data_IF_706075581496
#
_entry.id   IF_706075581496
#
_cell.length_a   1.000
_cell.length_b   1.000
_cell.length_c   1.000
_cell.angle_alpha   90.00
_cell.angle_beta   90.00
_cell.angle_gamma   90.00
#
_symmetry.space_group_name_H-M   'P 1'
#
loop_
_entity.id
_entity.type
_entity.pdbx_description
1 polymer ?
#
# COMPACT_ATOMS: atom_id res chain seq x y z
N UNK A 1 4.51 4.29 -21.36
CA UNK A 1 6.17 4.90 -21.18
C UNK A 1 6.66 4.42 -19.98
N UNK A 2 5.84 4.28 -18.88
CA UNK A 2 6.18 3.82 -17.61
C UNK A 2 6.54 2.78 -17.11
N UNK A 3 6.05 1.69 -18.09
CA UNK A 3 6.25 0.08 -18.29
C UNK A 3 7.65 -0.10 -18.64
N UNK A 4 8.26 0.80 -19.88
CA UNK A 4 9.89 0.59 -20.28
C UNK A 4 10.66 0.90 -19.39
N UNK A 5 10.30 2.41 -18.99
CA UNK A 5 11.52 2.68 -18.14
C UNK A 5 11.31 2.14 -16.99
N UNK A 6 10.86 1.57 -16.29
CA UNK A 6 10.75 0.53 -14.71
C UNK A 6 11.21 -0.76 -15.43
N UNK A 7 11.13 -1.39 -16.52
CA UNK A 7 11.80 -2.58 -16.99
C UNK A 7 13.09 -2.48 -17.47
N UNK A 8 13.51 -1.47 -17.80
CA UNK A 8 15.18 -0.83 -18.37
C UNK A 8 15.68 -0.85 -17.11
N UNK A 9 15.25 -0.18 -15.79
CA UNK A 9 16.00 0.20 -14.71
C UNK A 9 15.87 -1.34 -13.75
N UNK A 10 14.76 -2.37 -13.92
CA UNK A 10 14.80 -3.10 -13.22
C UNK A 10 15.78 -4.43 -14.13
N UNK A 11 16.01 -4.36 -15.30
CA UNK A 11 16.84 -4.58 -16.53
C UNK A 11 18.57 -4.31 -15.59
N UNK A 12 18.96 -2.87 -14.98
CA UNK A 12 19.92 -2.80 -14.68
C UNK A 12 20.27 -2.04 -16.32
N UNK A 13 19.68 -1.61 -17.64
CA UNK A 13 20.15 -1.19 -18.60
C UNK A 13 19.80 0.36 -18.51
N UNK A 14 19.28 1.01 -17.47
CA UNK A 14 18.97 2.70 -16.95
C UNK A 14 19.66 2.51 -15.81
N UNK A 15 20.14 3.49 -15.26
CA UNK A 15 20.07 4.41 -13.91
C UNK A 15 19.24 5.83 -13.70
N UNK A 16 17.99 5.82 -13.91
CA UNK A 16 17.02 6.89 -14.39
C UNK A 16 16.46 7.28 -13.03
N UNK A 17 15.87 8.17 -12.13
CA UNK A 17 15.48 9.04 -11.48
C UNK A 17 14.14 8.32 -11.87
N UNK A 18 13.33 7.26 -11.23
CA UNK A 18 12.15 7.17 -11.57
C UNK A 18 11.44 7.48 -10.68
N UNK A 19 11.89 8.12 -9.20
CA UNK A 19 10.80 8.52 -8.13
C UNK A 19 9.47 9.73 -8.13
N UNK A 20 9.64 10.27 -9.83
CA UNK A 20 8.09 11.24 -10.09
C UNK A 20 7.56 10.56 -11.10
N UNK A 21 7.48 9.35 -11.73
CA UNK A 21 7.15 8.50 -12.38
C UNK A 21 5.57 8.66 -12.48
N UNK A 22 5.04 8.41 -11.08
CA UNK A 22 3.66 8.35 -11.42
C UNK A 22 3.09 9.67 -11.37
N UNK A 23 3.81 11.16 -10.84
CA UNK A 23 3.44 12.22 -11.18
C UNK A 23 3.25 12.74 -12.48
N UNK A 24 4.24 11.83 -13.30
CA UNK A 24 4.72 12.79 -14.38
C UNK A 24 3.67 12.27 -15.65
N UNK A 25 2.78 10.54 -14.85
CA UNK A 25 1.97 10.14 -15.70
C UNK A 25 0.90 10.44 -15.08
N UNK A 26 0.30 10.97 -13.87
CA UNK A 26 -1.06 11.77 -13.68
C UNK A 26 -0.87 13.16 -14.33
N UNK A 27 0.22 13.85 -14.62
CA UNK A 27 0.47 15.10 -15.36
C UNK A 27 -0.22 14.88 -16.64
N UNK A 28 0.48 13.88 -17.83
CA UNK A 28 0.28 13.43 -18.77
C UNK A 28 -1.27 12.85 -18.92
N UNK A 29 -1.93 12.35 -18.02
CA UNK A 29 -2.88 11.78 -17.96
C UNK A 29 -4.38 13.22 -18.27
N UNK A 30 -3.89 14.10 -16.89
CA UNK A 30 -4.51 15.50 -16.93
C UNK A 30 -4.64 15.98 -17.84
N UNK A 31 -3.56 16.52 -18.82
CA UNK A 31 -3.23 16.95 -19.76
C UNK A 31 -3.84 16.45 -21.23
N UNK A 32 -4.18 15.32 -21.48
CA UNK A 32 -4.20 14.59 -22.53
C UNK A 32 -6.04 14.03 -22.33
N UNK A 33 -6.69 15.14 -21.08
CA UNK A 33 -7.97 14.61 -20.44
C UNK A 33 -8.12 12.97 -20.81
N UNK A 34 -7.30 11.93 -20.52
CA UNK A 34 -7.79 10.58 -20.35
C UNK A 34 -7.38 10.45 -18.84
N UNK A 35 -8.08 9.46 -18.27
CA UNK A 35 -8.24 9.11 -16.81
C UNK A 35 -6.94 8.41 -16.78
N UNK A 36 -6.18 8.18 -15.68
CA UNK A 36 -5.30 7.12 -14.81
C UNK A 36 -6.06 6.39 -14.23
N UNK A 37 -5.63 4.95 -15.04
CA UNK A 37 -6.99 3.57 -14.28
C UNK A 37 -6.01 3.48 -13.20
N UNK A 38 -6.85 3.05 -12.22
CA UNK A 38 -6.41 2.88 -10.45
C UNK A 38 -5.45 1.71 -10.64
N UNK A 39 -6.17 0.71 -11.76
CA UNK A 39 -5.28 -0.40 -12.17
C UNK A 39 -4.24 -0.62 -12.53
N UNK A 40 -3.70 0.86 -13.13
CA UNK A 40 -2.52 0.32 -13.91
C UNK A 40 -1.51 -0.02 -13.28
N UNK A 41 -0.25 -0.81 -14.27
CA UNK A 41 0.54 -1.06 -13.63
C UNK A 41 1.39 -0.30 -12.74
N UNK A 42 2.45 -0.07 -11.76
CA UNK A 42 3.61 0.81 -11.60
C UNK A 42 2.66 2.27 -10.69
N UNK A 43 1.67 2.79 -12.14
CA UNK A 43 2.01 4.03 -11.59
C UNK A 43 0.38 4.36 -10.95
N UNK A 44 -1.10 3.30 -11.15
CA UNK A 44 -2.06 3.36 -10.52
C UNK A 44 -1.84 3.55 -9.34
N UNK A 45 -3.41 3.93 -8.78
CA UNK A 45 -3.67 3.94 -7.64
C UNK A 45 -3.44 2.80 -6.39
N UNK A 46 -3.84 1.43 -7.17
CA UNK A 46 -3.54 0.15 -6.67
C UNK A 46 -2.46 -1.07 -7.01
N UNK A 47 -1.44 0.05 -7.35
CA UNK A 47 -0.25 -0.85 -7.73
C UNK A 47 0.88 -1.28 -6.48
N UNK A 48 0.73 -0.75 -5.84
CA UNK A 48 0.92 -1.12 -4.30
C UNK A 48 0.56 -1.31 -3.18
N UNK A 49 -0.99 -1.19 -3.18
CA UNK A 49 -1.81 -1.65 -2.24
C UNK A 49 -1.92 -2.98 -2.30
N UNK A 50 -1.99 -3.26 -0.39
CA UNK A 50 -2.53 -5.39 -0.08
C UNK A 50 -3.23 -4.86 1.36
N UNK A 51 -4.52 -5.70 0.55
CA UNK A 51 -5.86 -6.24 2.00
C UNK A 51 -5.21 -7.25 2.63
N UNK A 52 -4.32 -8.10 2.22
CA UNK A 52 -4.83 -9.51 2.53
C UNK A 52 -4.03 -9.83 3.72
N UNK A 53 -4.01 -10.03 4.78
CA UNK A 53 -3.64 -11.18 6.06
C UNK A 53 -2.68 -11.41 5.86
N UNK A 54 -2.15 -12.26 4.80
CA UNK A 54 -0.84 -12.92 4.90
C UNK A 54 0.40 -11.81 3.86
N UNK A 55 -0.51 -11.36 3.24
CA UNK A 55 0.83 -9.96 2.77
C UNK A 55 1.28 -9.57 4.04
N UNK A 56 -0.18 -8.69 4.55
CA UNK A 56 0.55 -8.26 5.77
C UNK A 56 1.22 -8.65 6.54
N UNK A 57 1.21 -9.26 7.53
CA UNK A 57 1.82 -10.49 8.24
C UNK A 57 3.61 -10.38 7.63
N UNK A 58 3.57 -10.88 6.83
CA UNK A 58 4.98 -10.56 5.55
C UNK A 58 5.48 -9.63 5.89
N UNK A 59 5.68 -8.93 5.00
CA UNK A 59 5.67 -7.16 5.35
C UNK A 59 6.06 -6.24 6.72
N UNK A 60 5.31 -6.86 7.77
CA UNK A 60 5.56 -6.24 8.81
C UNK A 60 6.72 -7.13 9.53
N UNK A 61 6.22 -8.33 9.20
CA UNK A 61 7.85 -9.14 9.69
C UNK A 61 9.18 -8.55 8.95
N UNK A 62 9.13 -8.75 7.92
CA UNK A 62 10.56 -7.63 7.41
C UNK A 62 10.61 -6.37 7.68
N UNK A 63 9.72 -5.69 8.28
CA UNK A 63 9.82 -4.42 8.76
C UNK A 63 10.45 -4.82 10.10
N UNK A 64 9.73 -5.45 11.03
CA UNK A 64 10.14 -5.92 12.39
C UNK A 64 11.79 -6.07 12.51
N UNK A 65 12.29 -6.84 11.56
CA UNK A 65 13.46 -7.03 11.21
C UNK A 65 14.72 -5.74 10.86
N UNK A 66 14.33 -5.07 10.26
CA UNK A 66 14.98 -3.91 10.23
C UNK A 66 14.90 -4.31 8.24
N UNK A 67 14.41 -4.73 7.67
CA UNK A 67 14.77 -5.27 6.21
C UNK A 67 13.80 -4.47 5.51
N UNK A 68 13.95 -2.99 5.25
CA UNK A 68 13.51 -2.42 4.23
C UNK A 68 13.34 -3.18 2.99
N UNK A 69 14.32 -3.56 2.36
CA UNK A 69 14.67 -4.13 1.18
C UNK A 69 13.83 -5.20 0.72
N UNK A 70 13.96 -5.77 1.91
CA UNK A 70 12.92 -7.04 2.15
C UNK A 70 11.42 -6.92 1.72
N UNK A 71 10.94 -5.70 2.96
CA UNK A 71 9.53 -5.44 2.70
C UNK A 71 9.33 -4.82 1.69
N UNK A 72 9.76 -4.00 0.91
CA UNK A 72 9.26 -3.32 -0.41
C UNK A 72 9.40 -4.39 -1.24
N UNK A 73 9.74 -5.35 -1.16
CA UNK A 73 9.71 -6.43 -2.66
C UNK A 73 9.21 -7.83 -2.06
N UNK A 74 8.63 -8.33 -0.72
CA UNK A 74 7.83 -9.20 -0.68
C UNK A 74 6.44 -9.52 -1.09
N UNK A 75 6.11 -10.26 -1.80
CA UNK A 75 5.13 -9.91 -2.68
C UNK A 75 4.83 -9.06 -3.67
N UNK A 76 5.77 -8.32 -4.03
CA UNK A 76 5.94 -7.03 -4.91
C UNK A 76 7.50 -7.38 -5.83
N UNK A 77 7.06 -7.18 -7.30
CA UNK A 77 8.03 -7.24 -8.14
C UNK A 77 8.82 -5.89 -8.37
N UNK A 78 7.96 -5.10 -8.10
CA UNK A 78 8.53 -3.48 -8.76
C UNK A 78 8.95 -3.24 -7.35
N UNK A 79 10.08 -2.75 -6.94
CA UNK A 79 9.73 -1.82 -5.55
C UNK A 79 9.10 -1.02 -5.67
N UNK A 80 8.17 -0.06 -4.42
CA UNK A 80 6.96 0.55 -4.34
C UNK A 80 8.09 2.62 -4.43
N UNK A 81 9.28 1.83 -3.90
CA UNK A 81 10.20 3.04 -3.70
C UNK A 81 11.23 3.11 -4.86
N UNK A 82 11.22 2.82 -5.92
CA UNK A 82 11.94 2.92 -6.89
C UNK A 82 11.24 3.57 -7.77
N UNK A 83 9.38 4.40 -7.31
CA UNK A 83 8.88 5.23 -7.96
C UNK A 83 8.43 5.98 -7.39
N UNK A 84 9.46 6.24 -5.95
CA UNK A 84 8.92 7.74 -4.76
C UNK A 84 7.59 7.17 -4.34
N UNK A 85 7.16 5.26 -4.42
CA UNK A 85 6.09 5.29 -3.37
C UNK A 85 6.27 4.47 -2.21
N UNK A 86 5.62 4.04 -1.60
CA UNK A 86 5.95 3.14 -0.29
C UNK A 86 4.52 1.67 -0.83
N UNK A 87 4.64 0.51 0.38
CA UNK A 87 4.07 -0.23 0.24
C UNK A 87 2.92 0.14 1.09
N UNK A 88 1.38 -0.02 0.75
CA UNK A 88 0.26 0.88 1.55
C UNK A 88 -0.44 -0.98 2.02
N UNK A 89 -0.45 -1.09 3.23
CA UNK A 89 -1.65 -2.25 3.90
C UNK A 89 -2.73 -1.50 4.50
N UNK A 90 -4.02 -2.20 3.72
CA UNK A 90 -5.06 -2.00 4.00
C UNK A 90 -6.01 -2.54 5.10
N UNK A 91 -7.04 -2.45 5.36
CA UNK A 91 -7.81 -3.26 5.91
C UNK A 91 -9.35 -3.11 5.35
N UNK A 92 -10.35 -4.41 5.15
CA UNK A 92 -11.28 -4.63 4.53
C UNK A 92 -11.35 -5.95 5.03
N UNK A 93 -12.46 -7.03 4.07
CA UNK A 93 -12.74 -8.59 4.49
C UNK A 93 -11.53 -9.18 4.36
N UNK A 94 -10.55 -9.22 3.19
CA UNK A 94 -10.00 -10.12 3.22
C UNK A 94 -8.80 -9.70 4.33
N UNK A 95 -8.91 -9.18 5.15
CA UNK A 95 -7.44 -8.72 6.07
C UNK A 95 -7.52 -9.47 7.47
N UNK A 96 -6.30 -9.77 7.96
CA UNK A 96 -6.29 -10.40 9.36
C UNK A 96 -5.96 -9.15 10.22
N UNK A 97 -5.61 -9.96 11.49
CA UNK A 97 -5.50 -8.60 12.35
C UNK A 97 -4.39 -8.21 12.37
N UNK A 98 -2.92 -8.22 12.06
CA UNK A 98 -1.89 -7.97 11.53
C UNK A 98 -2.17 -6.75 10.42
N UNK A 99 -3.02 -6.97 9.62
CA UNK A 99 -3.34 -5.07 9.09
C UNK A 99 -3.55 -3.96 10.29
N UNK A 100 -4.70 -4.69 10.90
CA UNK A 100 -5.44 -3.77 12.20
C UNK A 100 -4.16 -3.10 12.80
N UNK A 101 -3.22 -4.20 13.27
CA UNK A 101 -1.85 -3.34 14.07
C UNK A 101 -1.08 -2.99 13.29
N UNK A 102 -0.83 -3.10 12.31
CA UNK A 102 0.58 -2.16 11.38
C UNK A 102 -0.54 -0.51 11.16
N UNK A 103 -1.53 -0.53 10.70
CA UNK A 103 -2.17 0.25 10.58
C UNK A 103 -1.99 1.58 11.86
N UNK A 104 -2.85 0.72 13.03
CA UNK A 104 -2.41 1.48 14.48
C UNK A 104 -1.40 1.79 14.45
N UNK A 105 -0.24 1.11 14.76
CA UNK A 105 0.99 2.09 14.41
C UNK A 105 1.67 2.84 13.92
N UNK A 106 1.50 2.54 12.41
CA UNK A 106 2.08 3.84 11.32
C UNK A 106 0.97 4.87 12.05
N UNK A 107 -0.28 5.16 12.63
CA UNK A 107 -1.23 6.29 12.69
C UNK A 107 -1.28 6.57 14.16
N UNK A 108 -0.10 5.94 15.05
CA UNK A 108 -0.19 6.22 16.43
C UNK A 108 -0.71 6.08 17.56
N UNK A 109 -1.65 4.96 17.33
CA UNK A 109 -2.44 4.25 18.04
C UNK A 109 -1.96 3.32 18.69
N UNK A 110 -2.33 3.18 20.03
CA UNK A 110 -1.96 2.02 20.87
C UNK A 110 -2.70 0.72 20.04
N UNK A 111 -1.90 -0.57 19.81
CA UNK A 111 -2.89 -1.73 19.42
C UNK A 111 -3.09 -2.41 19.95
N UNK A 112 -4.20 -2.43 21.56
CA UNK A 112 -4.67 -3.28 22.69
C UNK A 112 -5.45 -3.82 21.45
N UNK A 113 -5.77 -4.98 21.94
CA UNK A 113 -6.38 -5.96 21.80
C UNK A 113 -8.01 -5.75 21.87
N UNK A 114 -8.36 -5.05 22.78
CA UNK A 114 -9.84 -4.47 22.26
C UNK A 114 -9.82 -3.55 20.66
N UNK A 115 -8.84 -3.13 20.65
CA UNK A 115 -9.53 -2.11 19.53
C UNK A 115 -9.03 -2.74 18.17
N UNK A 116 -7.82 -3.58 18.24
CA UNK A 116 -7.64 -4.68 17.52
C UNK A 116 -8.97 -4.90 17.15
N UNK A 117 -9.92 -6.06 18.01
CA UNK A 117 -10.74 -6.54 17.45
C UNK A 117 -11.73 -5.69 17.12
N UNK A 118 -11.92 -4.75 17.70
CA UNK A 118 -13.33 -3.54 17.33
C UNK A 118 -12.95 -3.38 15.57
N UNK A 119 -11.80 -3.20 15.18
CA UNK A 119 -11.43 -2.42 13.78
C UNK A 119 -11.72 -4.15 13.10
N UNK A 120 -11.23 -5.20 13.63
CA UNK A 120 -11.34 -6.21 12.73
C UNK A 120 -12.57 -6.97 12.61
N UNK A 121 -13.17 -6.62 13.39
CA UNK A 121 -14.68 -7.25 13.56
C UNK A 121 -15.64 -5.95 12.52
N UNK A 122 -15.11 -4.79 12.63
CA UNK A 122 -15.80 -4.14 11.29
C UNK A 122 -15.54 -4.56 10.25
N UNK A 123 -13.94 -4.65 9.84
CA UNK A 123 -13.68 -5.40 8.68
C UNK A 123 -14.02 -6.49 8.41
N UNK A 124 -14.18 -7.32 8.77
CA UNK A 124 -15.69 -8.71 8.45
C UNK A 124 -16.99 -8.16 7.98
N UNK A 125 -16.94 -7.24 7.99
CA UNK A 125 -18.83 -6.80 8.30
C UNK A 125 -19.13 -5.91 6.90
N UNK A 126 -17.85 -5.10 6.63
CA UNK A 126 -17.98 -4.66 5.49
C UNK A 126 -17.95 -5.41 4.40
N UNK A 127 -18.11 -4.32 3.17
CA UNK A 127 -18.17 -4.92 2.09
C UNK A 127 -16.95 -4.31 1.04
N UNK A 128 -16.18 -3.39 1.58
CA UNK A 128 -15.07 -2.38 1.08
C UNK A 128 -13.92 -2.16 1.86
N UNK A 129 -12.47 -1.76 1.24
CA UNK A 129 -11.36 -1.19 2.05
C UNK A 129 -11.78 0.22 3.00
N UNK A 130 -11.74 -0.31 4.08
CA UNK A 130 -12.17 0.51 5.26
C UNK A 130 -11.38 1.85 4.55
N UNK A 131 -12.18 3.27 4.88
CA UNK A 131 -11.79 4.94 4.64
C UNK A 131 -11.13 4.58 6.18
N UNK A 132 -9.89 6.01 6.00
CA UNK A 132 -9.43 6.79 6.56
C UNK A 132 -10.00 7.25 8.07
N UNK A 133 -11.23 7.77 6.99
CA UNK A 133 -12.40 8.43 8.05
C UNK A 133 -12.89 7.51 8.85
N UNK A 134 -13.61 6.06 8.63
CA UNK A 134 -14.02 5.04 9.42
C UNK A 134 -13.00 4.27 10.02
N UNK A 135 -11.78 4.27 9.98
CA UNK A 135 -11.04 3.54 10.57
C UNK A 135 -10.55 4.92 11.88
N UNK A 136 -10.50 5.87 11.57
CA UNK A 136 -10.43 7.11 12.52
C UNK A 136 -11.54 7.16 13.67
N UNK A 137 -13.03 6.65 13.00
CA UNK A 137 -14.41 6.76 13.69
C UNK A 137 -13.89 5.29 14.88
N UNK A 138 -13.78 4.42 13.99
CA UNK A 138 -13.44 3.48 14.91
C UNK A 138 -12.46 3.45 16.13
N UNK A 139 -11.38 4.12 15.88
CA UNK A 139 -10.64 4.63 16.89
C UNK A 139 -10.87 5.48 17.72
N UNK A 140 -11.92 6.32 17.68
CA UNK A 140 -12.66 7.30 18.77
C UNK A 140 -13.43 6.49 19.27
N UNK A 141 -14.44 5.52 19.23
CA UNK A 141 -15.28 4.67 19.69
C UNK A 141 -16.58 5.48 19.75
N UNK A 142 -16.87 6.41 18.03
CA UNK A 142 -17.84 6.84 17.58
C UNK A 142 -19.01 6.08 16.88
#
# INVERSE_FOLDING_TARGET
>A
MELLLVNLELLGVTNADLSILPEYCRLAANMCHVPLIHSSPVVGRDAFRTGTGVHAAAIMKAEAKGDAWLADRIYSSVPASLVGREQVIEIGPMSGQSNVRHWLQKHGYDDNESLVERIFDASKKTDHTLTEEELEDLCRGT
#
